data_IF_577832161618
#
_entry.id   IF_577832161618
#
_cell.length_a   1.000
_cell.length_b   1.000
_cell.length_c   1.000
_cell.angle_alpha   90.00
_cell.angle_beta   90.00
_cell.angle_gamma   90.00
#
_symmetry.space_group_name_H-M   'P 1'
#
loop_
_entity.id
_entity.type
_entity.pdbx_description
1 polymer ?
#
# COMPACT_ATOMS: atom_id res chain seq x y z
N UNK A 1 -12.98 -8.08 -40.87
CA UNK A 1 -13.26 -9.02 -40.21
C UNK A 1 -12.27 -8.71 -39.14
N UNK A 2 -12.44 -8.98 -37.58
CA UNK A 2 -12.43 -9.12 -36.70
C UNK A 2 -10.96 -7.63 -35.63
N UNK A 3 -11.93 -7.01 -35.47
CA UNK A 3 -11.47 -6.07 -34.39
C UNK A 3 -11.77 -7.34 -33.16
N UNK A 4 -10.40 -7.52 -32.53
CA UNK A 4 -10.42 -8.05 -31.00
C UNK A 4 -10.39 -7.39 -30.25
N UNK A 5 -11.17 -7.04 -29.77
CA UNK A 5 -11.54 -5.86 -28.24
C UNK A 5 -10.44 -6.30 -27.20
N UNK A 6 -9.48 -6.07 -27.47
CA UNK A 6 -8.63 -6.01 -25.54
C UNK A 6 -9.64 -5.58 -24.88
N UNK A 7 -10.74 -5.99 -24.71
CA UNK A 7 -11.73 -6.08 -22.83
C UNK A 7 -10.76 -6.83 -22.41
N UNK A 8 -10.10 -6.25 -21.06
CA UNK A 8 -9.66 -6.73 -20.22
C UNK A 8 -9.00 -6.18 -18.80
N UNK A 9 -9.57 -5.19 -18.31
CA UNK A 9 -8.87 -4.34 -17.14
C UNK A 9 -8.34 -5.28 -16.65
N UNK A 10 -6.85 -5.42 -16.29
CA UNK A 10 -5.94 -6.14 -15.97
C UNK A 10 -6.34 -5.99 -14.21
N UNK A 11 -7.00 -6.73 -13.85
CA UNK A 11 -7.46 -7.11 -12.60
C UNK A 11 -6.33 -6.18 -11.51
N UNK A 12 -6.72 -5.17 -11.07
CA UNK A 12 -6.21 -4.07 -9.76
C UNK A 12 -6.03 -4.94 -8.89
N UNK A 13 -5.00 -5.25 -8.70
CA UNK A 13 -4.20 -6.12 -8.16
C UNK A 13 -4.12 -5.18 -6.59
N UNK A 14 -4.47 -5.41 -5.22
CA UNK A 14 -4.08 -4.20 -4.41
C UNK A 14 -2.78 -4.06 -4.30
N UNK A 15 -2.75 -2.45 -3.91
CA UNK A 15 -1.19 -2.01 -3.67
C UNK A 15 -1.55 -0.88 -2.75
N UNK A 16 -0.62 -1.71 -1.49
CA UNK A 16 -0.46 -0.71 -0.18
C UNK A 16 0.90 -0.07 0.09
N UNK A 17 0.40 1.42 0.62
CA UNK A 17 1.13 2.26 0.89
C UNK A 17 0.91 2.82 2.18
N UNK A 18 2.26 2.15 2.75
CA UNK A 18 3.01 2.03 4.31
C UNK A 18 3.68 3.10 4.23
N UNK A 19 3.09 4.45 5.13
CA UNK A 19 3.84 5.42 5.52
C UNK A 19 3.49 5.77 7.08
N UNK A 20 4.73 5.01 7.70
CA UNK A 20 4.94 5.27 9.44
C UNK A 20 5.20 6.75 9.73
N UNK A 21 4.44 7.20 10.79
CA UNK A 21 4.68 8.11 11.41
C UNK A 21 5.86 8.44 12.71
N UNK A 22 5.97 9.79 12.98
CA UNK A 22 7.58 9.30 13.64
C UNK A 22 6.71 8.99 15.33
N UNK A 23 5.47 8.83 15.33
CA UNK A 23 5.20 8.03 16.74
C UNK A 23 4.97 6.20 16.64
N UNK A 24 4.94 5.81 15.16
CA UNK A 24 5.18 4.63 15.18
C UNK A 24 6.42 4.25 15.11
N UNK A 25 6.03 2.65 16.04
CA UNK A 25 7.46 2.10 16.49
C UNK A 25 7.83 1.08 15.71
N UNK A 26 9.47 0.81 15.87
CA UNK A 26 10.02 -0.22 14.54
C UNK A 26 9.01 -1.31 14.43
N UNK A 27 8.87 -1.58 15.81
CA UNK A 27 8.12 -3.20 15.42
C UNK A 27 6.76 -3.24 14.39
N UNK A 28 6.03 -2.00 14.50
CA UNK A 28 4.71 -1.80 13.56
C UNK A 28 4.90 -2.14 12.45
N UNK A 29 6.46 -1.45 12.30
CA UNK A 29 6.75 -1.63 10.53
C UNK A 29 7.14 -3.12 10.35
N UNK A 30 7.81 -3.68 10.84
CA UNK A 30 8.18 -5.11 10.57
C UNK A 30 6.81 -5.99 11.11
N UNK A 31 5.83 -5.80 11.91
CA UNK A 31 4.62 -6.49 11.52
C UNK A 31 4.15 -6.46 10.50
N UNK A 32 3.76 -4.99 10.11
CA UNK A 32 2.66 -5.06 8.87
C UNK A 32 3.47 -5.75 7.09
N UNK A 33 5.45 -5.58 7.35
CA UNK A 33 5.60 -6.32 6.49
C UNK A 33 5.62 -7.89 6.55
N UNK A 34 5.59 -8.31 7.39
CA UNK A 34 4.67 -9.72 7.59
C UNK A 34 3.55 -10.40 7.79
N UNK A 35 2.22 -9.40 7.60
CA UNK A 35 1.29 -9.35 7.00
C UNK A 35 0.96 -9.24 5.25
N UNK A 36 2.18 -8.21 4.98
CA UNK A 36 2.44 -8.45 3.55
C UNK A 36 2.89 -9.82 2.28
N UNK A 37 3.51 -10.54 3.41
CA UNK A 37 4.03 -11.63 3.27
C UNK A 37 3.01 -12.85 3.25
N UNK A 38 2.30 -13.12 4.38
CA UNK A 38 0.94 -13.84 4.56
C UNK A 38 -0.03 -13.38 3.81
N UNK A 39 -0.32 -12.63 3.47
CA UNK A 39 -1.60 -11.71 2.24
C UNK A 39 -0.82 -12.32 1.57
N UNK A 40 0.23 -12.49 0.93
CA UNK A 40 0.83 -12.25 -0.48
C UNK A 40 0.89 -11.41 -1.43
N UNK A 41 0.93 -9.94 -0.82
CA UNK A 41 0.83 -8.94 -1.53
C UNK A 41 2.02 -8.43 -1.76
N UNK A 42 2.31 -8.42 -3.19
CA UNK A 42 3.84 -8.50 -3.85
C UNK A 42 4.24 -6.56 -4.15
N UNK A 43 2.76 -5.78 -3.96
CA UNK A 43 2.55 -4.40 -4.18
C UNK A 43 2.68 -3.63 -3.31
N UNK A 44 3.48 -3.40 -2.73
CA UNK A 44 3.45 -2.27 -2.10
C UNK A 44 4.87 -1.06 -1.83
N UNK A 45 4.68 -0.15 -1.30
CA UNK A 45 6.07 0.76 -1.19
C UNK A 45 5.69 1.76 0.28
N UNK A 46 6.66 1.84 0.58
CA UNK A 46 7.24 2.19 2.13
C UNK A 46 7.51 3.70 1.96
N UNK A 47 6.73 4.66 2.15
CA UNK A 47 6.90 6.24 2.48
C UNK A 47 7.14 7.17 3.57
N UNK A 48 7.60 8.06 3.05
CA UNK A 48 7.44 9.46 4.44
C UNK A 48 5.84 9.41 4.11
N UNK A 49 5.45 10.08 5.54
CA UNK A 49 3.84 10.29 5.27
C UNK A 49 4.34 12.74 5.61
N UNK A 50 3.52 13.35 4.63
CA UNK A 50 3.59 14.37 4.39
C UNK A 50 2.62 14.75 5.84
N UNK A 51 3.53 16.62 5.44
CA UNK A 51 3.03 17.39 6.88
C UNK A 51 1.08 17.12 7.07
N UNK A 52 1.07 17.49 5.36
CA UNK A 52 -0.31 17.89 5.38
C UNK A 52 -1.60 16.27 5.81
N UNK A 53 -0.62 15.18 5.34
CA UNK A 53 -1.63 13.95 5.96
C UNK A 53 -1.22 13.74 7.27
N UNK A 54 -0.37 13.71 8.33
CA UNK A 54 -0.34 14.56 9.40
C UNK A 54 -0.93 15.31 10.48
N UNK A 55 -1.35 16.12 9.93
CA UNK A 55 -2.89 17.42 10.03
C UNK A 55 -4.17 16.33 9.93
N UNK A 56 -4.55 15.29 8.94
CA UNK A 56 -5.46 14.32 9.06
C UNK A 56 -5.44 13.65 10.04
N UNK A 57 -4.54 13.24 10.80
CA UNK A 57 -4.80 12.47 11.76
C UNK A 57 -5.38 12.45 13.05
N UNK A 58 -6.26 11.93 13.89
CA UNK A 58 -7.38 12.25 14.32
C UNK A 58 -6.43 11.91 15.71
N UNK A 59 -6.36 13.22 17.05
CA UNK A 59 -5.36 13.34 18.10
C UNK A 59 -6.33 12.12 19.15
#
# INVERSE_FOLDING_TARGET
>A
MNLQRQNGWKQNGVYVLIKPTNESKYNNLVDILDEMKITQIKSFAILDVTPQELEMIPK
#
